data_IF_183843461713
#
_entry.id   IF_183843461713
#
_cell.length_a   1.000
_cell.length_b   1.000
_cell.length_c   1.000
_cell.angle_alpha   90.00
_cell.angle_beta   90.00
_cell.angle_gamma   90.00
#
_symmetry.space_group_name_H-M   'P 1'
#
loop_
_entity.id
_entity.type
_entity.pdbx_description
1 polymer ?
#
# COMPACT_ATOMS: atom_id res chain seq x y z
N UNK A 1 11.10 -23.29 -7.56
CA UNK A 1 12.14 -22.38 -8.24
C UNK A 1 13.11 -23.42 -8.53
N UNK A 2 13.65 -23.66 -7.64
CA UNK A 2 15.05 -24.71 -7.81
C UNK A 2 14.51 -25.90 -8.73
N UNK A 3 13.30 -26.16 -8.82
CA UNK A 3 12.86 -27.34 -10.12
C UNK A 3 13.47 -26.86 -11.49
N UNK A 4 13.43 -25.16 -11.79
CA UNK A 4 13.24 -24.83 -12.94
C UNK A 4 14.39 -24.27 -13.23
N UNK A 5 15.52 -24.19 -12.45
CA UNK A 5 16.43 -24.05 -12.72
C UNK A 5 17.35 -24.81 -13.69
N UNK A 6 17.15 -25.65 -13.88
CA UNK A 6 17.59 -26.81 -14.75
C UNK A 6 16.59 -27.03 -16.32
N UNK A 7 15.28 -26.52 -16.33
CA UNK A 7 14.98 -26.94 -17.15
C UNK A 7 14.89 -25.86 -18.33
N UNK A 8 14.32 -26.10 -19.67
CA UNK A 8 14.14 -25.42 -20.77
C UNK A 8 13.16 -24.44 -20.72
N UNK A 9 13.10 -23.46 -21.61
CA UNK A 9 12.06 -22.57 -21.39
C UNK A 9 10.85 -23.11 -21.30
N UNK A 10 10.34 -23.82 -21.83
CA UNK A 10 8.97 -24.46 -21.91
C UNK A 10 8.77 -25.21 -20.57
N UNK A 11 9.68 -26.05 -20.54
CA UNK A 11 9.14 -26.90 -18.77
C UNK A 11 9.19 -25.90 -17.63
N UNK A 12 10.15 -25.01 -18.19
CA UNK A 12 10.08 -23.59 -17.09
C UNK A 12 8.61 -22.71 -17.12
N UNK A 13 8.47 -22.44 -17.88
CA UNK A 13 6.90 -21.86 -17.72
C UNK A 13 5.87 -22.83 -17.17
N UNK A 14 5.53 -24.46 -17.63
CA UNK A 14 4.95 -25.14 -16.91
C UNK A 14 4.88 -25.29 -15.38
N UNK A 15 6.50 -25.38 -14.90
CA UNK A 15 6.69 -25.64 -13.33
C UNK A 15 6.50 -24.36 -12.65
N UNK A 16 6.88 -23.20 -13.48
CA UNK A 16 5.84 -21.68 -12.66
C UNK A 16 4.26 -21.56 -13.05
N UNK A 17 3.53 -21.85 -14.17
CA UNK A 17 1.83 -21.89 -14.29
C UNK A 17 1.60 -22.76 -13.06
N UNK A 18 2.06 -24.39 -12.77
CA UNK A 18 1.76 -25.34 -11.93
C UNK A 18 1.56 -24.25 -10.48
N UNK A 19 2.70 -23.77 -10.11
CA UNK A 19 3.12 -23.24 -8.71
C UNK A 19 2.25 -21.63 -8.58
N UNK A 20 1.93 -20.86 -9.68
CA UNK A 20 1.05 -20.02 -10.00
C UNK A 20 -0.16 -20.18 -9.80
N UNK A 21 -0.97 -21.51 -10.10
CA UNK A 21 -2.32 -21.93 -10.25
C UNK A 21 -2.54 -22.37 -8.66
N UNK A 22 -1.67 -22.90 -8.26
CA UNK A 22 -1.48 -23.78 -6.76
C UNK A 22 -2.02 -22.13 -5.56
N UNK A 23 -0.53 -21.15 -5.79
CA UNK A 23 -0.56 -19.61 -4.83
C UNK A 23 -2.00 -19.35 -4.87
N UNK A 24 -2.51 -18.76 -6.50
CA UNK A 24 -3.78 -18.05 -6.29
C UNK A 24 -4.95 -18.97 -5.70
N UNK A 25 -5.22 -20.05 -5.11
CA UNK A 25 -6.16 -20.63 -4.83
C UNK A 25 -6.36 -20.99 -3.80
N UNK A 26 -4.94 -20.22 -3.00
CA UNK A 26 -4.52 -19.90 -1.13
C UNK A 26 -5.29 -18.81 -0.61
N UNK A 27 -6.06 -18.79 0.25
CA UNK A 27 -6.64 -17.83 1.41
C UNK A 27 -5.73 -16.73 1.61
N UNK A 28 -4.32 -16.53 1.74
CA UNK A 28 -3.23 -16.19 1.53
C UNK A 28 -3.51 -14.96 0.66
N UNK A 29 -3.34 -15.96 -0.74
CA UNK A 29 -3.68 -15.20 -1.65
C UNK A 29 -4.72 -14.23 -1.69
N UNK A 30 -5.76 -14.56 -1.70
CA UNK A 30 -7.48 -13.47 -1.61
C UNK A 30 -7.22 -13.19 -0.84
N UNK A 31 -6.67 -12.60 0.57
CA UNK A 31 -6.42 -11.70 1.48
C UNK A 31 -5.62 -10.98 1.04
N UNK A 32 -4.60 -11.48 0.12
CA UNK A 32 -3.69 -10.08 0.21
C UNK A 32 -3.99 -9.44 -1.09
N UNK A 33 -4.82 -10.10 -2.05
CA UNK A 33 -5.66 -9.35 -3.25
C UNK A 33 -6.68 -8.19 -2.82
N UNK A 34 -7.39 -8.69 -1.60
CA UNK A 34 -8.20 -8.47 -0.76
C UNK A 34 -7.74 -6.55 -0.57
N UNK A 35 -6.47 -7.06 0.26
CA UNK A 35 -6.28 -6.08 1.15
C UNK A 35 -5.03 -4.58 -0.38
N UNK A 36 -5.15 -5.07 -1.42
CA UNK A 36 -4.34 -4.80 -2.33
C UNK A 36 -5.79 -3.86 -2.84
N UNK A 37 -6.57 -4.26 -3.24
CA UNK A 37 -7.81 -3.49 -3.51
C UNK A 37 -8.49 -2.98 -2.80
N UNK A 38 -8.25 -3.18 -1.68
CA UNK A 38 -9.21 -1.99 0.00
C UNK A 38 -7.67 -1.16 0.16
N UNK A 39 -6.42 -0.72 -0.82
CA UNK A 39 -5.96 0.24 -0.56
C UNK A 39 -5.40 0.79 -1.49
N UNK A 40 -6.48 0.67 -3.10
CA UNK A 40 -6.40 1.17 -3.96
C UNK A 40 -7.67 1.90 -4.23
N UNK A 41 -9.00 1.29 -3.79
CA UNK A 41 -10.15 1.82 -3.18
C UNK A 41 -10.40 2.71 -1.65
N UNK A 42 -9.90 2.67 -1.15
CA UNK A 42 -10.28 3.42 0.47
C UNK A 42 -10.72 4.32 0.12
N UNK A 43 -10.41 5.34 -0.82
CA UNK A 43 -11.29 6.69 -1.58
C UNK A 43 -12.47 6.20 -2.32
N UNK A 44 -13.26 4.98 -1.15
CA UNK A 44 -14.54 4.84 -0.94
C UNK A 44 -15.37 6.67 -0.86
N UNK A 45 -16.80 6.12 -1.36
CA UNK A 45 -17.01 8.03 -1.59
C UNK A 45 -17.35 8.76 -0.16
N UNK A 46 -16.75 8.15 0.47
CA UNK A 46 -17.07 9.28 1.66
C UNK A 46 -15.63 9.72 2.07
N UNK A 47 -14.30 9.39 1.97
CA UNK A 47 -12.94 10.08 1.68
C UNK A 47 -13.44 10.92 1.00
N UNK A 48 -14.07 10.97 -0.64
CA UNK A 48 -13.90 11.79 -1.40
C UNK A 48 -14.48 12.85 -1.14
N UNK A 49 -15.83 12.63 -0.24
CA UNK A 49 -17.13 13.51 0.02
C UNK A 49 -15.96 14.48 1.17
N UNK A 50 -15.35 14.08 2.09
CA UNK A 50 -14.99 14.70 2.77
C UNK A 50 -13.95 16.00 2.44
N UNK A 51 -12.93 15.25 1.01
CA UNK A 51 -11.54 15.49 0.57
C UNK A 51 -12.12 16.79 -0.12
N UNK A 52 -13.49 16.78 -0.82
CA UNK A 52 -14.53 17.69 -1.79
C UNK A 52 -15.01 18.70 -0.78
N UNK A 53 -15.10 18.64 0.26
CA UNK A 53 -15.40 20.03 1.42
C UNK A 53 -14.72 20.04 2.46
N UNK A 54 -13.11 19.64 2.39
CA UNK A 54 -12.09 20.09 3.16
C UNK A 54 -11.08 21.46 2.37
N UNK A 55 -11.03 22.43 3.48
CA UNK A 55 -10.30 23.33 3.59
C UNK A 55 -8.38 23.22 2.56
N UNK A 56 -8.03 23.69 2.26
CA UNK A 56 -6.93 23.94 2.01
C UNK A 56 -5.83 24.13 3.76
N UNK A 57 -5.21 23.40 3.91
CA UNK A 57 -4.40 23.73 5.30
C UNK A 57 -3.02 24.42 4.76
N UNK A 58 -2.84 25.34 5.34
CA UNK A 58 -1.63 26.35 4.66
C UNK A 58 -0.43 26.48 5.92
N UNK A 59 -1.08 26.04 6.63
CA UNK A 59 -0.24 26.42 7.94
C UNK A 59 -0.83 24.94 9.20
N UNK A 60 0.01 24.65 10.18
CA UNK A 60 0.29 23.20 10.96
C UNK A 60 0.68 23.44 12.30
N UNK A 61 0.24 23.83 13.38
CA UNK A 61 1.10 23.83 14.88
C UNK A 61 1.04 22.71 15.52
N UNK A 62 1.93 22.30 16.54
CA UNK A 62 1.61 21.14 17.10
C UNK A 62 2.02 21.50 18.20
N UNK A 63 1.11 21.29 19.64
CA UNK A 63 1.15 21.40 20.79
C UNK A 63 1.95 20.23 21.19
N UNK A 64 2.63 20.10 21.48
CA UNK A 64 3.71 19.32 22.48
C UNK A 64 5.16 18.95 21.83
N UNK A 65 6.55 19.35 22.12
CA UNK A 65 7.45 18.63 21.68
C UNK A 65 8.53 17.84 21.67
N UNK A 66 7.62 16.79 22.26
CA UNK A 66 8.00 14.98 22.53
C UNK A 66 7.87 14.38 21.35
N UNK A 67 9.01 13.20 21.75
CA UNK A 67 8.92 12.34 20.23
C UNK A 67 8.21 11.91 19.08
N UNK A 68 6.51 11.98 19.80
CA UNK A 68 5.95 12.24 18.45
C UNK A 68 5.00 13.63 18.13
N UNK A 69 5.82 14.83 18.74
CA UNK A 69 5.16 15.98 18.30
C UNK A 69 6.44 15.91 17.23
N UNK A 70 7.54 16.01 17.68
CA UNK A 70 8.84 16.34 16.84
C UNK A 70 8.40 15.19 15.47
N UNK A 71 7.83 14.32 15.57
CA UNK A 71 7.59 13.34 14.89
C UNK A 71 6.54 14.10 13.47
N UNK A 72 5.29 14.57 14.14
CA UNK A 72 4.47 15.09 13.19
C UNK A 72 4.96 16.17 12.19
N UNK A 73 5.72 17.00 13.56
CA UNK A 73 5.97 18.16 12.98
C UNK A 73 7.11 17.96 11.78
N UNK A 74 8.02 16.77 11.89
CA UNK A 74 8.81 16.31 10.89
C UNK A 74 7.91 15.90 9.70
N UNK A 75 6.93 15.33 9.95
CA UNK A 75 6.52 14.98 8.46
C UNK A 75 5.30 16.13 7.77
N UNK A 76 4.78 16.80 8.52
CA UNK A 76 3.78 18.06 8.24
C UNK A 76 5.42 19.00 7.45
N UNK A 77 6.34 19.02 7.82
CA UNK A 77 7.57 19.77 6.74
C UNK A 77 8.12 19.21 5.59
N UNK A 78 7.94 17.89 6.15
CA UNK A 78 8.15 17.02 4.79
C UNK A 78 7.28 17.18 3.72
N UNK A 79 5.90 16.65 3.63
CA UNK A 79 4.89 17.38 3.27
C UNK A 79 4.68 18.90 2.46
N UNK A 80 5.76 19.89 3.07
CA UNK A 80 5.59 21.25 2.31
C UNK A 80 4.42 22.29 3.12
N UNK A 81 3.96 21.40 4.30
CA UNK A 81 3.16 22.34 5.47
C UNK A 81 4.20 23.10 6.07
N UNK A 82 4.41 24.70 6.46
CA UNK A 82 5.10 25.22 7.46
C UNK A 82 4.33 25.07 8.39
N UNK A 83 4.70 25.20 9.73
CA UNK A 83 4.72 25.84 10.86
C UNK A 83 4.17 26.84 11.53
#
# INVERSE_FOLDING_TARGET
MQDAATADRAGALEIEHKGFVKLAKTEVAANLIQMFLNDKFPFSGAAKKQIANAGEVNSAGVLGAGIMGGGIAYQSALKGLPS
#
